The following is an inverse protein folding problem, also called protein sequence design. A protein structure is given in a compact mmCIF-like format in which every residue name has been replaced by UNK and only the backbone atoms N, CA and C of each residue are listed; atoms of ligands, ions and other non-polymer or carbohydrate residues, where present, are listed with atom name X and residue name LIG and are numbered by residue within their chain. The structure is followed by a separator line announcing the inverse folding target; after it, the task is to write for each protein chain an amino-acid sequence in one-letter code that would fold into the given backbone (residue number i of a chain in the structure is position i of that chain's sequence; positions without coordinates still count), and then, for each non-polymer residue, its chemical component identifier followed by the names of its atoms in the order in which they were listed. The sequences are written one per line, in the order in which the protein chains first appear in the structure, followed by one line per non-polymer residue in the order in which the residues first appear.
data_IF_646332263036
#
_entry.id   IF_646332263036
#
_cell.length_a   1.000
_cell.length_b   1.000
_cell.length_c   1.000
_cell.angle_alpha   90.00
_cell.angle_beta   90.00
_cell.angle_gamma   90.00
#
_symmetry.space_group_name_H-M   'P 1'
#
loop_
_entity.id
_entity.type
_entity.pdbx_description
1 polymer ?
#
# COMPACT_ATOMS: atom_id res chain seq x y z
N UNK A 1 -23.49 -7.31 60.77
CA UNK A 1 -22.94 -6.27 60.53
C UNK A 1 -22.51 -6.74 59.05
N UNK A 2 -24.10 -6.63 57.68
CA UNK A 2 -23.86 -6.80 56.77
C UNK A 2 -22.69 -5.46 55.80
N UNK A 3 -22.05 -6.31 54.94
CA UNK A 3 -21.36 -5.58 54.06
C UNK A 3 -22.48 -5.71 52.59
N UNK A 4 -22.92 -4.66 52.67
CA UNK A 4 -23.48 -4.07 51.30
C UNK A 4 -22.16 -3.76 50.53
N UNK A 5 -22.58 -4.81 49.57
CA UNK A 5 -21.72 -4.70 48.22
C UNK A 5 -22.40 -3.48 47.61
N UNK A 6 -21.47 -2.73 47.70
CA UNK A 6 -22.03 -1.86 46.15
C UNK A 6 -21.84 -1.91 45.20
N UNK A 7 -22.92 -2.30 44.21
CA UNK A 7 -23.58 -2.47 43.26
C UNK A 7 -23.05 -1.24 42.12
N UNK A 8 -21.86 -1.95 41.31
CA UNK A 8 -20.91 -0.74 40.22
C UNK A 8 -21.97 -0.59 39.47
N UNK A 9 -22.27 0.72 38.99
CA UNK A 9 -23.37 0.99 38.04
C UNK A 9 -22.91 0.94 36.22
N UNK A 10 -23.89 1.15 35.59
CA UNK A 10 -23.92 0.52 34.62
C UNK A 10 -22.81 1.54 33.61
N UNK A 11 -23.37 3.12 34.21
CA UNK A 11 -22.20 3.87 33.66
C UNK A 11 -20.95 4.40 34.32
N UNK A 12 -20.64 3.27 35.61
CA UNK A 12 -19.22 3.26 35.88
C UNK A 12 -18.73 2.41 35.25
N UNK A 13 -19.40 1.04 34.83
CA UNK A 13 -18.56 0.10 33.89
C UNK A 13 -17.90 0.93 32.85
N UNK A 14 -19.19 1.69 31.93
CA UNK A 14 -18.97 2.00 30.31
C UNK A 14 -17.84 3.23 30.87
N UNK A 15 -18.08 3.80 31.65
CA UNK A 15 -16.85 4.65 32.28
C UNK A 15 -15.45 4.00 32.16
N UNK A 16 -15.21 3.18 32.94
CA UNK A 16 -13.82 2.05 32.89
C UNK A 16 -12.92 1.38 31.60
N UNK A 17 -14.77 1.43 30.86
CA UNK A 17 -14.27 0.34 29.51
C UNK A 17 -13.63 1.43 28.34
N UNK A 18 -14.33 2.67 28.39
CA UNK A 18 -13.97 3.82 27.47
C UNK A 18 -12.33 4.12 28.00
N UNK A 19 -12.37 4.16 29.20
CA UNK A 19 -10.66 4.65 29.80
C UNK A 19 -9.85 3.59 29.25
N UNK A 20 -9.98 2.51 29.54
CA UNK A 20 -9.22 1.29 28.87
C UNK A 20 -8.98 1.65 27.77
N UNK A 21 -10.26 1.51 26.77
CA UNK A 21 -9.80 1.53 25.24
C UNK A 21 -8.87 2.97 24.81
N UNK A 22 -9.44 3.91 25.67
CA UNK A 22 -8.76 5.63 25.75
C UNK A 22 -7.13 5.04 25.53
N UNK A 23 -6.63 4.24 26.75
CA UNK A 23 -5.49 4.28 27.30
C UNK A 23 -4.52 3.41 25.87
N UNK A 24 -5.60 2.00 25.87
CA UNK A 24 -5.05 1.28 24.38
C UNK A 24 -4.50 1.81 23.18
N UNK A 25 -5.53 2.94 22.73
CA UNK A 25 -5.37 4.05 21.65
C UNK A 25 -3.68 4.78 21.65
N UNK A 26 -3.91 5.30 22.96
CA UNK A 26 -2.70 6.17 23.54
C UNK A 26 -1.32 5.41 22.90
N UNK A 27 -1.11 4.07 24.13
CA UNK A 27 -0.09 3.01 24.04
C UNK A 27 0.02 2.71 22.31
N UNK A 28 -1.15 2.52 21.47
CA UNK A 28 -1.23 2.44 20.12
C UNK A 28 -0.38 3.23 19.56
N UNK A 29 -0.54 4.51 19.68
CA UNK A 29 -0.10 5.65 19.03
C UNK A 29 0.68 6.10 19.43
N UNK A 30 1.66 5.57 20.59
CA UNK A 30 3.20 5.42 20.90
C UNK A 30 3.93 4.45 20.43
N UNK A 31 3.47 3.36 20.42
CA UNK A 31 4.11 2.06 19.70
C UNK A 31 4.76 2.04 18.66
N UNK A 32 3.60 2.71 18.09
CA UNK A 32 3.77 2.93 16.36
C UNK A 32 5.29 3.84 16.11
N UNK A 33 5.47 5.09 16.78
CA UNK A 33 6.79 5.47 16.57
C UNK A 33 7.79 5.00 16.75
N UNK A 34 7.75 3.38 17.42
CA UNK A 34 9.11 2.72 17.28
C UNK A 34 8.87 1.68 15.88
N UNK A 35 8.00 1.80 15.36
CA UNK A 35 8.05 0.49 13.83
C UNK A 35 9.02 0.86 13.05
N UNK A 36 10.12 1.45 13.48
CA UNK A 36 11.65 1.39 12.26
C UNK A 36 12.57 0.49 13.19
N UNK A 37 11.80 0.24 14.17
CA UNK A 37 13.17 -1.08 15.23
C UNK A 37 12.33 -2.33 15.72
N UNK A 38 11.26 -1.93 15.77
CA UNK A 38 9.80 -2.77 16.53
C UNK A 38 9.18 -3.33 15.52
N UNK A 39 9.34 -5.09 14.95
CA UNK A 39 8.36 -5.57 14.03
C UNK A 39 7.05 -5.50 14.43
N UNK A 40 6.90 -5.43 15.59
CA UNK A 40 5.05 -5.58 16.47
C UNK A 40 4.52 -4.11 16.30
N UNK A 41 5.65 -2.64 16.79
CA UNK A 41 5.07 -1.96 16.66
C UNK A 41 4.62 -1.23 15.08
N UNK A 42 5.69 -1.89 14.02
CA UNK A 42 5.28 -1.77 12.48
C UNK A 42 3.86 -2.39 12.29
N UNK A 43 3.74 -3.23 12.73
CA UNK A 43 2.32 -4.10 12.25
C UNK A 43 0.99 -2.82 12.68
N UNK A 44 1.65 -2.71 14.10
CA UNK A 44 0.16 -1.30 14.49
C UNK A 44 0.16 -0.23 13.80
N UNK A 45 1.09 0.11 12.53
CA UNK A 45 1.13 1.13 12.13
C UNK A 45 0.49 1.56 11.17
N UNK A 46 -0.20 -0.01 10.39
CA UNK A 46 -0.86 -0.13 9.23
C UNK A 46 -2.54 0.20 9.60
N UNK A 47 -2.97 0.61 10.37
CA UNK A 47 -4.45 0.71 11.10
C UNK A 47 -4.78 2.22 11.22
N UNK A 48 -4.85 3.01 10.83
CA UNK A 48 -5.04 4.31 11.67
C UNK A 48 -6.58 4.47 11.04
N UNK A 49 -6.61 3.68 10.28
CA UNK A 49 -8.13 4.15 9.58
C UNK A 49 -9.08 3.57 10.84
N UNK A 50 -9.01 1.80 11.07
CA UNK A 50 -9.84 1.36 12.03
C UNK A 50 -9.20 1.74 13.02
N UNK A 51 -8.36 2.21 13.56
CA UNK A 51 -8.20 3.19 15.02
C UNK A 51 -9.06 4.67 15.27
N UNK A 52 -9.34 5.16 14.42
CA UNK A 52 -9.92 6.30 14.00
C UNK A 52 -11.49 6.02 14.53
N UNK A 53 -11.65 4.81 13.61
CA UNK A 53 -13.35 4.58 13.89
C UNK A 53 -13.57 4.10 15.94
N UNK A 54 -12.27 2.82 16.21
CA UNK A 54 -12.61 2.67 17.06
C UNK A 54 -12.89 3.91 18.17
N UNK A 55 -11.80 4.95 18.07
CA UNK A 55 -11.47 6.12 18.85
C UNK A 55 -13.25 6.66 18.80
N UNK A 56 -14.14 6.37 17.82
CA UNK A 56 -15.37 7.10 18.11
C UNK A 56 -15.91 6.46 19.44
N UNK A 57 -15.92 5.21 20.03
CA UNK A 57 -16.57 4.11 20.91
C UNK A 57 -16.12 5.21 22.45
N UNK A 58 -15.14 5.58 22.40
CA UNK A 58 -15.18 6.56 24.24
C UNK A 58 -15.42 7.79 24.06
N UNK A 59 -15.18 8.79 22.76
CA UNK A 59 -15.97 9.48 22.64
C UNK A 59 -17.20 9.52 22.87
N UNK A 60 -18.19 8.77 22.17
CA UNK A 60 -19.03 8.88 22.68
C UNK A 60 -19.94 7.92 23.90
N UNK A 61 -19.54 7.39 24.67
CA UNK A 61 -19.47 7.22 25.78
C UNK A 61 -19.03 8.12 26.86
N UNK A 62 -17.73 9.33 26.85
CA UNK A 62 -18.04 9.68 28.29
C UNK A 62 -18.77 11.36 27.25
N UNK A 63 -19.64 11.71 26.28
CA UNK A 63 -20.51 12.55 25.80
C UNK A 63 -21.67 11.82 26.59
N UNK A 64 -21.80 10.58 26.51
CA UNK A 64 -23.52 10.38 26.95
C UNK A 64 -23.18 10.16 28.46
N UNK A 65 -22.29 10.30 29.26
CA UNK A 65 -21.98 10.06 30.61
C UNK A 65 -21.87 11.46 31.16
N UNK A 66 -21.80 12.49 30.58
CA UNK A 66 -21.53 13.92 31.00
C UNK A 66 -19.85 14.56 31.19
N UNK A 67 -18.99 13.64 30.84
CA UNK A 67 -17.41 13.90 31.43
C UNK A 67 -16.68 14.71 30.72
N UNK A 68 -16.77 16.13 30.62
CA UNK A 68 -16.28 16.53 29.10
C UNK A 68 -14.54 16.68 29.59
N UNK A 69 -14.52 16.31 30.38
CA UNK A 69 -12.61 16.16 30.43
C UNK A 69 -12.03 14.70 29.67
N UNK A 70 -12.78 13.91 30.30
CA UNK A 70 -12.57 12.72 29.37
C UNK A 70 -12.47 12.71 27.92
N UNK A 71 -13.77 13.03 27.36
CA UNK A 71 -14.27 13.20 26.07
C UNK A 71 -12.82 13.96 25.30
N UNK A 72 -12.80 15.19 25.91
CA UNK A 72 -11.17 16.52 25.35
C UNK A 72 -10.30 14.56 25.02
N UNK A 73 -10.03 14.47 26.03
CA UNK A 73 -8.83 13.25 25.73
C UNK A 73 -9.39 12.10 24.76
N UNK A 74 -10.04 12.08 24.82
CA UNK A 74 -10.49 10.41 23.84
C UNK A 74 -10.80 11.55 22.26
N UNK A 75 -11.56 12.62 22.14
CA UNK A 75 -11.59 13.29 21.44
C UNK A 75 -10.07 13.91 20.62
N UNK A 76 -8.65 14.43 21.49
CA UNK A 76 -7.58 13.84 21.11
C UNK A 76 -6.91 12.75 20.06
N UNK A 77 -7.02 11.83 20.86
CA UNK A 77 -6.56 10.79 20.18
C UNK A 77 -7.73 10.10 18.71
N UNK A 78 -8.73 10.72 19.24
CA UNK A 78 -9.56 10.31 17.58
C UNK A 78 -9.07 11.39 16.42
N UNK A 79 -8.80 12.27 16.88
CA UNK A 79 -8.79 13.67 15.80
C UNK A 79 -7.05 13.09 15.49
N UNK A 80 -5.55 12.49 16.50
CA UNK A 80 -4.74 12.39 15.98
C UNK A 80 -4.89 10.58 15.13
N UNK A 81 -5.89 9.83 14.79
CA UNK A 81 -5.89 9.06 14.04
C UNK A 81 -6.60 9.47 12.63
N UNK A 82 -7.56 10.12 12.59
CA UNK A 82 -7.92 10.71 11.43
C UNK A 82 -7.26 11.92 10.84
N UNK A 83 -6.41 12.43 11.56
CA UNK A 83 -5.14 13.88 10.82
C UNK A 83 -4.81 12.94 9.79
N UNK A 84 -3.88 11.08 10.16
CA UNK A 84 -3.30 10.53 9.36
C UNK A 84 -3.77 10.03 8.55
N UNK A 85 -5.16 10.11 8.21
CA UNK A 85 -6.33 10.13 7.05
C UNK A 85 -6.22 11.04 5.84
N UNK A 86 -6.06 12.34 6.87
CA UNK A 86 -6.55 13.75 6.00
C UNK A 86 -6.01 13.91 4.60
N UNK A 87 -4.54 13.33 4.10
CA UNK A 87 -3.72 13.75 3.24
C UNK A 87 -3.94 12.68 2.05
N UNK A 88 -5.00 11.80 2.09
CA UNK A 88 -5.89 10.55 1.40
C UNK A 88 -6.75 11.28 0.91
N UNK A 89 -7.67 12.03 1.19
CA UNK A 89 -8.83 12.57 1.14
C UNK A 89 -8.63 14.11 0.88
N UNK A 90 -8.27 15.42 1.51
CA UNK A 90 -8.12 16.62 1.49
C UNK A 90 -7.06 17.26 0.59
N UNK A 91 -6.17 16.05 0.22
CA UNK A 91 -4.92 16.93 -1.26
C UNK A 91 -5.71 16.83 -2.73
N UNK A 92 -5.42 17.96 -3.00
CA UNK A 92 -6.12 18.06 -4.32
C UNK A 92 -5.05 17.10 -5.57
N UNK A 93 -5.97 16.35 -5.91
CA UNK A 93 -5.12 15.47 -6.59
C UNK A 93 -4.64 16.58 -8.07
N UNK A 94 -3.51 16.46 -8.61
CA UNK A 94 -2.85 17.26 -9.77
C UNK A 94 -3.43 17.10 -10.95
N UNK A 95 -4.72 16.25 -10.52
CA UNK A 95 -5.10 15.41 -11.64
C UNK A 95 -6.53 15.70 -12.23
N UNK A 96 -6.85 16.61 -11.46
CA UNK A 96 -8.50 17.62 -12.58
C UNK A 96 -8.05 18.10 -14.00
N UNK A 97 -6.46 18.19 -14.24
CA UNK A 97 -5.85 18.54 -15.73
C UNK A 97 -6.30 17.66 -16.55
N UNK A 98 -6.69 17.23 -17.65
CA UNK A 98 -6.84 16.52 -18.48
C UNK A 98 -5.61 16.01 -18.69
N UNK A 99 -4.84 15.17 -18.92
CA UNK A 99 -3.85 14.84 -20.07
C UNK A 99 -3.88 16.09 -21.55
N UNK A 100 -2.61 16.43 -21.81
CA UNK A 100 -2.70 17.65 -23.27
C UNK A 100 -2.61 16.38 -23.96
N UNK A 101 -3.64 16.90 -24.95
CA UNK A 101 -4.15 16.12 -25.95
C UNK A 101 -3.03 14.80 -26.77
N UNK A 102 -1.76 15.56 -27.14
CA UNK A 102 -0.49 15.12 -27.38
C UNK A 102 0.17 14.09 -26.18
N UNK A 103 -0.43 13.90 -24.93
CA UNK A 103 0.31 13.41 -23.94
C UNK A 103 -0.33 12.16 -23.84
N UNK A 104 0.63 10.89 -24.32
CA UNK A 104 0.58 9.24 -23.99
C UNK A 104 0.06 9.01 -22.85
N UNK A 105 -0.78 8.92 -22.34
CA UNK A 105 -1.39 7.69 -21.22
C UNK A 105 -0.73 6.29 -21.24
N UNK A 106 -0.20 5.84 -20.51
CA UNK A 106 0.51 4.90 -19.79
C UNK A 106 -0.52 4.43 -18.65
N UNK A 107 -0.80 2.94 -19.01
CA UNK A 107 -1.72 2.24 -18.08
C UNK A 107 -0.50 1.10 -17.68
N UNK A 108 -0.72 1.18 -16.08
CA UNK A 108 0.53 0.14 -15.23
C UNK A 108 -0.65 -0.56 -14.14
N UNK A 109 -0.67 -1.84 -14.26
CA UNK A 109 -1.49 -2.60 -13.00
C UNK A 109 -0.44 -3.53 -12.62
N UNK A 110 -0.43 -3.51 -11.29
CA UNK A 110 0.48 -4.36 -10.21
C UNK A 110 -0.94 -5.11 -9.56
N UNK A 111 -0.39 -7.02 -9.55
CA UNK A 111 -1.36 -7.40 -9.32
C UNK A 111 -0.16 -8.67 -8.41
N UNK A 112 -0.73 -8.85 -6.72
CA UNK A 112 -0.25 -9.81 -6.62
C UNK A 112 -0.89 -11.22 -6.87
N UNK A 113 -0.72 -12.00 -7.00
CA UNK A 113 -1.82 -13.19 -7.83
C UNK A 113 -2.03 -14.35 -6.53
N UNK A 114 -1.15 -13.76 -5.49
CA UNK A 114 -1.36 -15.07 -4.12
C UNK A 114 -0.82 -16.66 -5.38
N UNK A 115 0.29 -16.85 -4.47
CA UNK A 115 1.08 -18.07 -4.90
C UNK A 115 -0.01 -19.86 -4.97
N UNK A 116 -0.80 -19.52 -3.58
CA UNK A 116 -2.01 -20.53 -3.93
C UNK A 116 -2.97 -20.44 -4.35
N UNK A 117 -3.55 -19.20 -4.83
CA UNK A 117 -4.88 -18.72 -5.48
C UNK A 117 -4.46 -19.37 -7.15
N UNK A 118 -5.35 -20.11 -7.04
CA UNK A 118 -5.96 -21.36 -8.51
C UNK A 118 -6.76 -20.47 -9.61
N UNK A 119 -7.76 -19.29 -9.36
CA UNK A 119 -8.59 -18.72 -10.05
C UNK A 119 -7.57 -18.24 -11.25
N UNK A 120 -7.01 -18.83 -12.35
CA UNK A 120 -6.15 -18.36 -13.60
C UNK A 120 -7.34 -17.36 -13.85
N UNK A 121 -8.93 -17.85 -14.03
CA UNK A 121 -9.79 -16.86 -14.80
C UNK A 121 -10.00 -15.61 -14.70
N UNK A 122 -9.95 -15.24 -13.48
CA UNK A 122 -10.58 -14.21 -12.78
C UNK A 122 -9.20 -13.26 -13.11
N UNK A 123 -7.97 -13.78 -12.69
CA UNK A 123 -6.83 -12.92 -13.02
C UNK A 123 -6.43 -11.82 -14.82
N UNK A 124 -6.82 -13.22 -15.71
CA UNK A 124 -6.58 -13.19 -16.68
C UNK A 124 -7.55 -12.27 -17.69
N UNK A 125 -9.17 -12.59 -16.77
CA UNK A 125 -9.97 -11.39 -17.25
C UNK A 125 -9.94 -10.40 -16.64
N UNK A 126 -9.68 -9.88 -15.85
CA UNK A 126 -8.94 -8.77 -15.23
C UNK A 126 -7.81 -8.13 -16.08
N UNK A 127 -6.67 -8.41 -16.45
CA UNK A 127 -5.89 -8.26 -17.14
C UNK A 127 -6.50 -7.73 -18.58
N UNK A 128 -7.01 -8.78 -19.11
CA UNK A 128 -8.04 -8.67 -20.40
C UNK A 128 -9.08 -7.14 -20.39
N UNK A 129 -9.95 -7.14 -19.51
CA UNK A 129 -10.23 -6.01 -19.03
C UNK A 129 -9.73 -4.64 -18.67
N UNK A 130 -8.79 -4.56 -18.14
CA UNK A 130 -7.90 -3.39 -17.99
C UNK A 130 -7.15 -3.41 -19.14
N UNK A 131 -6.61 -4.09 -19.66
CA UNK A 131 -5.85 -3.91 -21.12
C UNK A 131 -4.23 -3.00 -20.67
N UNK A 132 -3.46 -3.40 -19.55
CA UNK A 132 -2.49 -2.60 -18.83
C UNK A 132 -1.46 -2.68 -20.22
N UNK A 133 -0.40 -0.98 -20.19
CA UNK A 133 0.70 -1.46 -21.44
C UNK A 133 1.60 -2.31 -20.14
N UNK A 134 1.68 -1.98 -19.37
CA UNK A 134 3.01 -2.97 -18.26
C UNK A 134 2.50 -3.12 -17.37
N UNK A 135 2.34 -4.70 -17.16
CA UNK A 135 1.70 -5.70 -15.78
C UNK A 135 2.90 -6.27 -15.24
N UNK A 136 2.42 -5.72 -14.23
CA UNK A 136 3.96 -6.19 -13.04
C UNK A 136 2.98 -7.15 -12.27
N UNK A 137 3.22 -8.46 -11.46
CA UNK A 137 2.83 -9.51 -10.81
C UNK A 137 3.84 -10.25 -9.66
N UNK A 138 3.40 -10.24 -8.91
CA UNK A 138 4.30 -10.89 -7.42
C UNK A 138 3.40 -12.15 -7.52
N UNK A 139 4.23 -12.67 -6.55
CA UNK A 139 3.93 -14.19 -5.94
C UNK A 139 4.28 -14.84 -7.20
N UNK A 140 4.84 -15.28 -8.42
CA UNK A 140 4.43 -15.85 -9.71
C UNK A 140 5.54 -16.91 -9.08
N UNK A 141 4.62 -18.05 -9.45
CA UNK A 141 5.16 -19.97 -9.30
C UNK A 141 4.94 -20.05 -11.04
N UNK A 142 5.33 -21.12 -11.35
CA UNK A 142 5.58 -21.97 -12.23
C UNK A 142 4.00 -22.60 -12.69
N UNK A 143 2.92 -22.45 -12.04
CA UNK A 143 1.32 -22.44 -12.11
C UNK A 143 0.73 -20.75 -12.57
N UNK A 144 1.28 -19.87 -12.20
CA UNK A 144 1.13 -18.51 -12.62
C UNK A 144 1.50 -18.27 -14.13
N UNK A 145 2.87 -18.67 -14.04
CA UNK A 145 3.76 -18.51 -15.51
C UNK A 145 2.68 -19.13 -16.58
N UNK A 146 2.77 -20.50 -16.28
CA UNK A 146 1.38 -21.49 -17.32
C UNK A 146 -0.46 -20.42 -17.81
N UNK A 147 0.03 -19.88 -16.71
CA UNK A 147 -1.75 -19.24 -16.73
C UNK A 147 -1.28 -17.69 -17.30
N UNK A 148 -0.68 -17.10 -17.37
CA UNK A 148 -0.25 -15.80 -18.12
C UNK A 148 0.30 -16.66 -20.01
N UNK A 149 0.37 -17.56 -20.02
CA UNK A 149 0.22 -17.53 -21.48
C UNK A 149 -0.49 -17.08 -22.30
N UNK A 150 -1.74 -16.89 -21.26
CA UNK A 150 -3.41 -17.06 -22.04
C UNK A 150 -3.45 -15.63 -22.90
N UNK A 151 -2.28 -14.31 -22.44
CA UNK A 151 -2.62 -12.99 -22.85
C UNK A 151 -1.10 -12.53 -22.86
N UNK A 152 0.13 -13.54 -23.17
CA UNK A 152 1.49 -13.54 -23.52
C UNK A 152 1.42 -12.98 -24.66
N UNK A 153 0.73 -13.35 -26.26
CA UNK A 153 0.84 -12.47 -27.61
C UNK A 153 0.32 -11.21 -27.27
N UNK A 154 -0.48 -10.30 -26.47
CA UNK A 154 -0.32 -9.40 -25.77
C UNK A 154 0.52 -8.60 -25.50
N UNK A 155 2.03 -8.72 -24.99
CA UNK A 155 3.02 -8.52 -24.09
C UNK A 155 3.89 -9.11 -24.39
N UNK A 156 4.68 -8.69 -25.63
CA UNK A 156 5.99 -9.11 -26.62
C UNK A 156 7.10 -8.65 -25.77
N UNK A 157 7.28 -8.00 -25.00
CA UNK A 157 8.29 -8.03 -23.72
C UNK A 157 8.10 -9.02 -22.45
N UNK A 158 8.87 -9.55 -22.07
CA UNK A 158 8.27 -9.89 -20.79
C UNK A 158 9.61 -10.24 -20.03
N UNK A 159 9.59 -10.50 -18.78
CA UNK A 159 10.57 -10.65 -17.26
C UNK A 159 9.95 -12.12 -16.56
N UNK A 160 10.03 -13.06 -16.58
CA UNK A 160 8.97 -14.09 -15.56
C UNK A 160 10.54 -14.48 -14.76
N UNK A 161 10.82 -13.84 -13.49
CA UNK A 161 11.10 -14.45 -12.65
C UNK A 161 10.58 -15.39 -11.59
N UNK A 162 9.93 -16.36 -11.84
CA UNK A 162 9.07 -17.72 -10.92
C UNK A 162 10.27 -18.38 -9.72
N UNK A 163 9.38 -18.40 -8.51
CA UNK A 163 9.65 -19.60 -7.42
C UNK A 163 8.62 -19.83 -7.08
N UNK A 164 9.33 -20.66 -6.48
CA UNK A 164 8.42 -21.76 -5.39
C UNK A 164 7.79 -21.27 -4.26
N UNK A 165 9.12 -20.14 -3.78
CA UNK A 165 8.04 -19.06 -2.77
C UNK A 165 7.33 -18.17 -3.17
N UNK A 166 7.21 -17.51 -2.12
CA UNK A 166 6.23 -15.98 -2.77
C UNK A 166 6.70 -15.22 -3.19
N UNK A 167 8.08 -14.80 -3.63
CA UNK A 167 8.98 -13.83 -3.82
C UNK A 167 9.04 -13.86 -5.28
N UNK A 168 8.46 -14.93 -6.28
CA UNK A 168 8.60 -14.74 -8.18
C UNK A 168 7.56 -13.23 -8.18
N UNK A 169 8.36 -12.94 -9.43
CA UNK A 169 7.75 -11.58 -10.04
C UNK A 169 8.29 -11.48 -11.44
N UNK A 170 7.04 -10.57 -12.43
CA UNK A 170 6.92 -10.78 -13.50
C UNK A 170 6.63 -9.07 -13.63
N UNK A 171 7.17 -8.94 -14.89
CA UNK A 171 7.14 -7.64 -15.62
C UNK A 171 7.05 -8.14 -17.09
N UNK A 172 5.80 -7.66 -17.69
CA UNK A 172 5.29 -7.55 -19.10
C UNK A 172 4.82 -6.54 -19.89
N UNK A 173 5.22 -5.90 -20.69
CA UNK A 173 4.82 -4.88 -21.40
C UNK A 173 4.48 -4.96 -22.96
N UNK A 174 3.82 -4.25 -23.20
CA UNK A 174 2.88 -4.46 -24.57
C UNK A 174 4.35 -2.69 -25.13
N UNK A 175 4.27 -2.38 -24.87
CA UNK A 175 5.50 -1.32 -25.36
C UNK A 175 7.06 -1.97 -25.13
N UNK A 176 7.51 -1.18 -26.09
CA UNK A 176 9.26 -1.88 -26.39
C UNK A 176 9.77 -0.95 -25.19
N UNK A 177 9.76 -1.79 -24.08
CA UNK A 177 10.79 -1.69 -23.05
C UNK A 177 12.02 -2.56 -23.03
N UNK A 178 12.96 -2.06 -22.45
CA UNK A 178 14.47 -2.85 -22.50
C UNK A 178 14.68 -3.32 -21.32
N UNK A 179 14.48 -4.55 -20.97
CA UNK A 179 14.70 -5.19 -19.19
C UNK A 179 15.75 -5.10 -18.82
N UNK A 180 16.25 -4.39 -17.59
CA UNK A 180 17.63 -3.96 -17.06
C UNK A 180 18.10 -5.57 -16.03
N UNK A 181 19.36 -5.45 -16.52
CA UNK A 181 20.04 -6.52 -15.41
C UNK A 181 20.07 -5.69 -14.16
N UNK A 182 20.56 -4.38 -14.09
CA UNK A 182 20.94 -3.17 -12.73
C UNK A 182 19.63 -3.35 -12.54
N UNK A 183 19.13 -3.75 -11.10
CA UNK A 183 18.51 -3.56 -10.01
C UNK A 183 18.44 -3.55 -8.78
N UNK A 184 17.75 -2.85 -8.18
CA UNK A 184 18.09 -2.47 -6.40
C UNK A 184 18.95 -4.12 -5.76
N UNK A 185 19.98 -3.18 -5.12
CA UNK A 185 21.00 -4.96 -4.09
C UNK A 185 19.91 -5.49 -3.73
N UNK A 186 19.88 -6.79 -3.48
CA UNK A 186 19.45 -7.97 -2.43
C UNK A 186 17.50 -7.27 -2.40
N UNK A 187 16.85 -6.79 -3.34
CA UNK A 187 15.61 -6.24 -3.35
C UNK A 187 15.10 -7.71 -4.75
N UNK A 188 13.57 -8.19 -4.12
CA UNK A 188 12.66 -8.58 -4.72
C UNK A 188 12.01 -7.11 -5.89
N UNK A 189 13.19 -7.55 -7.00
CA UNK A 189 12.53 -6.35 -8.13
C UNK A 189 12.83 -7.14 -9.60
N UNK A 190 11.97 -6.39 -10.17
CA UNK A 190 11.78 -6.55 -12.25
C UNK A 190 12.35 -5.15 -12.62
N UNK A 191 13.21 -4.50 -13.15
CA UNK A 191 13.52 -3.33 -13.52
C UNK A 191 12.97 -2.68 -15.78
N UNK A 192 12.54 -1.72 -16.03
CA UNK A 192 12.35 -2.09 -17.41
C UNK A 192 12.22 -0.58 -17.34
N UNK A 193 13.03 -0.38 -18.44
CA UNK A 193 13.43 1.56 -19.26
C UNK A 193 12.21 1.58 -20.46
N UNK A 194 11.60 2.43 -20.58
CA UNK A 194 10.91 2.95 -21.55
C UNK A 194 11.47 4.29 -22.53
N UNK A 195 12.26 3.79 -23.92
CA UNK A 195 12.79 5.28 -24.13
C UNK A 195 12.07 6.41 -24.70
N UNK A 196 10.87 5.84 -25.31
CA UNK A 196 10.00 6.74 -25.35
C UNK A 196 8.90 6.76 -24.49
N UNK A 197 7.85 7.85 -23.81
CA UNK A 197 8.79 8.56 -23.22
C UNK A 197 9.88 8.20 -22.32
N UNK A 198 11.04 8.87 -22.15
CA UNK A 198 12.21 8.03 -21.10
C UNK A 198 11.32 8.09 -19.52
N UNK A 199 11.36 6.77 -19.44
CA UNK A 199 10.86 6.13 -18.25
C UNK A 199 11.33 4.61 -17.51
N UNK A 200 11.72 5.28 -16.55
CA UNK A 200 12.06 3.41 -15.43
C UNK A 200 10.94 3.34 -14.71
N UNK A 201 10.48 1.93 -14.80
CA UNK A 201 9.41 1.03 -14.32
C UNK A 201 10.01 0.17 -13.54
N UNK A 202 9.71 0.08 -12.06
CA UNK A 202 10.50 -0.78 -11.27
C UNK A 202 8.78 -1.77 -10.83
N UNK A 203 9.16 -2.86 -10.69
CA UNK A 203 8.03 -3.72 -10.21
C UNK A 203 8.89 -4.64 -9.16
N UNK A 204 8.37 -4.41 -7.90
CA UNK A 204 9.10 -4.99 -6.61
C UNK A 204 8.26 -5.57 -5.58
N UNK A 205 8.70 -6.71 -4.91
CA UNK A 205 7.37 -7.41 -3.84
C UNK A 205 8.53 -7.28 -2.37
N UNK A 206 8.34 -6.31 -1.73
CA UNK A 206 9.57 -6.33 -0.07
C UNK A 206 9.16 -7.87 0.76
N UNK A 207 9.73 -7.71 1.27
CA UNK A 207 9.31 -8.54 2.80
C UNK A 207 8.04 -8.00 3.54
N UNK A 208 7.34 -9.24 4.20
CA UNK A 208 6.63 -7.97 5.00
C UNK A 208 7.19 -8.61 6.86
N UNK A 209 6.79 -7.69 7.51
CA UNK A 209 7.74 -7.71 8.75
C UNK A 209 7.13 -8.40 9.77
N UNK A 210 6.82 -9.42 9.50
CA UNK A 210 6.58 -10.34 10.27
C UNK A 210 7.37 -10.78 11.58
N UNK A 211 8.67 -10.22 11.80
CA UNK A 211 9.59 -10.75 12.43
C UNK A 211 10.71 -9.71 12.49
N UNK A 212 11.58 -9.99 12.91
CA UNK A 212 12.66 -9.07 13.49
C UNK A 212 13.91 -8.75 12.22
N UNK A 213 13.95 -10.16 11.99
CA UNK A 213 14.48 -10.19 10.31
C UNK A 213 13.80 -9.88 9.61
N UNK A 214 13.13 -10.45 9.27
CA UNK A 214 11.88 -9.51 7.64
C UNK A 214 12.18 -8.26 8.07
N UNK A 215 11.53 -7.76 9.30
CA UNK A 215 11.76 -6.32 8.92
C UNK A 215 12.84 -5.96 8.65
N UNK A 216 14.21 -6.14 9.40
CA UNK A 216 15.31 -5.98 9.44
C UNK A 216 15.57 -5.80 7.24
N UNK A 217 15.29 -6.56 6.72
CA UNK A 217 15.42 -7.02 5.38
C UNK A 217 14.58 -6.29 4.34
N UNK A 218 13.08 -6.00 5.05
CA UNK A 218 12.54 -4.93 3.98
C UNK A 218 12.95 -3.79 4.41
N UNK A 219 13.55 -3.10 5.75
CA UNK A 219 14.09 -1.69 5.71
C UNK A 219 15.57 -1.77 4.54
N UNK A 220 16.17 -3.18 4.83
CA UNK A 220 17.83 -3.07 4.10
C UNK A 220 16.80 -2.93 2.21
N UNK A 221 15.97 -3.56 1.71
CA UNK A 221 14.84 -3.43 0.72
C UNK A 221 14.64 -2.12 0.44
N UNK A 222 14.14 -1.35 1.03
CA UNK A 222 13.26 -0.28 0.83
C UNK A 222 15.20 1.13 0.79
N UNK A 223 15.54 0.82 1.80
CA UNK A 223 17.32 1.33 1.41
C UNK A 223 17.58 1.26 -0.01
N UNK A 224 17.64 -0.08 -0.59
CA UNK A 224 18.13 -0.26 -1.87
C UNK A 224 17.52 0.16 -3.26
N UNK A 225 15.72 0.27 -2.99
CA UNK A 225 15.13 0.81 -3.75
C UNK A 225 15.26 2.13 -3.83
N UNK A 226 15.55 3.12 -2.76
CA UNK A 226 15.11 4.59 -2.77
C UNK A 226 16.97 5.17 -3.29
N UNK A 227 17.84 3.81 -2.88
CA UNK A 227 19.05 4.17 -3.71
C UNK A 227 19.25 4.44 -4.56
N UNK A 228 18.83 3.36 -5.73
CA UNK A 228 18.40 3.08 -7.00
C UNK A 228 17.61 4.18 -7.55
N UNK A 229 16.14 4.20 -7.08
CA UNK A 229 15.15 5.56 -7.76
C UNK A 229 16.23 6.75 -7.86
N UNK A 230 17.34 6.73 -6.97
CA UNK A 230 17.70 8.17 -6.77
C UNK A 230 19.00 8.40 -7.74
N UNK A 231 19.33 7.31 -8.25
CA UNK A 231 20.71 6.99 -9.32
C UNK A 231 19.70 7.06 -11.06
N UNK A 232 18.36 6.92 -11.05
CA UNK A 232 17.66 7.38 -11.87
C UNK A 232 18.04 8.56 -12.92
N UNK A 233 18.38 8.95 -13.91
CA UNK A 233 18.02 10.11 -14.73
C UNK A 233 16.73 10.41 -15.37
N UNK A 234 16.00 9.55 -15.91
CA UNK A 234 14.71 9.64 -15.81
C UNK A 234 13.60 9.45 -15.07
N UNK A 235 12.34 9.84 -15.33
CA UNK A 235 11.35 10.13 -14.16
C UNK A 235 11.04 8.43 -14.50
N UNK A 236 10.70 7.71 -12.38
CA UNK A 236 10.47 6.52 -11.95
C UNK A 236 9.06 6.18 -11.89
N UNK A 237 8.72 4.83 -12.37
CA UNK A 237 7.44 4.37 -11.91
C UNK A 237 7.39 3.10 -10.67
N UNK A 238 7.68 3.43 -9.62
CA UNK A 238 7.71 2.24 -8.63
C UNK A 238 5.71 1.22 -8.17
N UNK A 239 6.16 0.42 -8.73
CA UNK A 239 4.79 -0.76 -8.61
C UNK A 239 4.85 -1.86 -8.05
N UNK A 240 4.11 -2.22 -6.85
CA UNK A 240 4.18 -3.89 -6.58
C UNK A 240 3.76 -3.57 -5.11
N UNK A 241 3.99 -4.77 -4.44
CA UNK A 241 3.16 -5.10 -3.30
C UNK A 241 4.66 -4.87 -2.34
N UNK A 242 4.55 -3.86 -1.47
CA UNK A 242 5.54 -3.17 -0.46
C UNK A 242 5.44 -4.04 0.34
N UNK A 243 4.11 -4.71 1.25
CA UNK A 243 4.29 -5.09 2.20
C UNK A 243 4.04 -4.25 3.81
N UNK A 244 3.83 -2.59 3.13
CA UNK A 244 3.79 -1.49 4.05
C UNK A 244 3.06 -0.72 3.58
N UNK A 245 2.53 0.01 4.90
CA UNK A 245 1.55 1.22 4.54
C UNK A 245 2.12 2.32 4.39
N UNK A 246 1.09 3.28 3.74
CA UNK A 246 1.60 4.58 3.96
C UNK A 246 1.81 5.11 4.98
N UNK A 247 1.89 4.86 6.17
CA UNK A 247 1.73 5.10 7.84
C UNK A 247 2.83 4.46 8.10
N UNK A 248 3.02 3.26 8.15
CA UNK A 248 4.50 2.93 8.51
C UNK A 248 5.71 4.16 8.16
N UNK A 249 6.60 4.65 9.52
CA UNK A 249 7.66 4.71 8.95
C UNK A 249 8.69 4.78 8.20
N UNK A 250 9.06 3.47 8.25
CA UNK A 250 9.64 2.65 7.12
C UNK A 250 9.50 3.07 5.46
N UNK A 251 8.10 3.16 5.22
CA UNK A 251 7.35 4.03 3.89
C UNK A 251 7.65 4.97 3.98
N UNK A 252 7.44 6.00 4.79
CA UNK A 252 7.88 7.44 5.05
C UNK A 252 9.12 7.93 4.38
N UNK A 253 10.17 6.79 5.15
CA UNK A 253 11.70 7.00 5.06
C UNK A 253 11.58 6.61 3.49
N UNK A 254 11.25 5.46 3.12
CA UNK A 254 11.54 5.38 1.31
C UNK A 254 10.74 6.21 0.30
N UNK A 255 9.83 6.78 1.05
CA UNK A 255 9.30 8.13 0.27
C UNK A 255 10.26 8.85 -0.23
N UNK A 256 10.59 9.32 1.11
CA UNK A 256 11.72 10.78 1.64
C UNK A 256 12.84 10.43 0.87
N UNK A 257 13.74 9.51 0.92
CA UNK A 257 15.11 8.71 0.74
C UNK A 257 14.70 8.94 -1.09
N UNK A 258 14.30 8.50 -1.77
CA UNK A 258 13.53 8.04 -3.25
C UNK A 258 13.15 9.48 -3.83
N UNK A 259 12.86 10.46 -2.72
CA UNK A 259 12.19 11.61 -3.88
C UNK A 259 10.48 11.16 -4.48
N UNK A 260 10.44 10.26 -3.48
CA UNK A 260 8.96 9.31 -4.64
C UNK A 260 7.45 10.10 -3.98
N UNK A 261 6.61 10.26 -4.64
CA UNK A 261 5.28 9.97 -4.13
C UNK A 261 4.12 9.29 -4.51
N UNK A 262 3.23 9.21 -3.23
CA UNK A 262 2.39 7.91 -3.31
C UNK A 262 1.10 8.81 -3.92
N UNK A 263 0.72 7.62 -4.70
CA UNK A 263 -0.42 7.92 -6.14
C UNK A 263 -1.90 7.99 -5.35
N UNK A 264 -2.02 7.57 -4.04
CA UNK A 264 -3.09 7.85 -3.53
C UNK A 264 -3.40 9.01 -2.72
N UNK A 265 -2.40 9.81 -2.44
CA UNK A 265 -2.91 11.31 -1.87
C UNK A 265 -4.28 12.01 -2.85
N UNK A 266 -5.12 11.93 -2.17
CA UNK A 266 -6.28 12.83 -2.38
C UNK A 266 -7.41 12.22 -3.08
N UNK A 267 -7.01 10.30 -3.10
CA UNK A 267 -7.81 9.48 -3.64
C UNK A 267 -8.74 8.33 -3.12
N UNK A 268 -8.49 8.62 -1.53
CA UNK A 268 -8.81 7.67 -0.37
C UNK A 268 -7.62 6.96 -0.22
N UNK A 269 -8.21 6.18 1.07
CA UNK A 269 -7.22 5.00 1.35
C UNK A 269 -7.01 3.79 0.29
N UNK A 270 -7.70 3.58 -0.33
CA UNK A 270 -7.63 2.53 -1.24
C UNK A 270 -6.75 1.12 -1.20
N UNK A 271 -7.56 0.45 0.54
CA UNK A 271 -6.66 -0.65 0.81
C UNK A 271 -7.29 -1.48 -0.02
N UNK A 272 -5.94 -2.36 -0.29
CA UNK A 272 -6.01 -4.16 -0.66
C UNK A 272 -6.02 -5.15 -0.21
N UNK A 273 -5.52 -5.14 0.69
CA UNK A 273 -5.54 -6.47 1.55
C UNK A 273 -5.96 -6.31 2.87
N UNK A 274 -6.52 -7.61 3.66
CA UNK A 274 -6.93 -8.45 3.06
C UNK A 274 -8.06 -8.21 1.86
N UNK A 275 -8.26 -8.76 0.33
CA UNK A 275 -9.36 -8.72 -0.02
C UNK A 275 -10.54 -9.29 0.69
N UNK A 276 -10.71 -10.31 1.48
CA UNK A 276 -11.65 -10.89 1.61
C UNK A 276 -12.31 -10.00 3.04
N UNK A 277 -11.33 -9.27 3.73
CA UNK A 277 -11.78 -9.06 4.69
C UNK A 277 -11.73 -7.49 5.19
N UNK A 278 -12.84 -6.98 4.34
CA UNK A 278 -13.10 -5.29 4.05
C UNK A 278 -12.44 -4.17 5.45
N UNK A 279 -13.59 -4.54 6.51
CA UNK A 279 -13.30 -4.18 7.85
C UNK A 279 -11.71 -3.77 8.38
N UNK A 280 -10.60 -4.60 7.96
CA UNK A 280 -9.45 -4.76 8.64
C UNK A 280 -8.26 -4.24 7.33
N UNK A 281 -9.28 -4.16 6.11
CA UNK A 281 -7.90 -3.75 5.07
C UNK A 281 -7.46 -2.74 5.33
N UNK A 282 -6.09 -3.15 4.69
CA UNK A 282 -5.03 -2.28 4.48
C UNK A 282 -3.95 -2.03 3.02
N UNK A 283 -3.89 -0.65 2.87
CA UNK A 283 -2.91 -0.81 1.44
C UNK A 283 -1.62 -0.68 1.65
N UNK A 284 -1.24 -2.16 1.17
CA UNK A 284 0.17 -2.29 0.93
C UNK A 284 0.36 -2.87 -0.32
N UNK A 285 0.16 -2.68 -1.26
CA UNK A 285 0.07 -2.35 -2.67
C UNK A 285 0.35 -1.29 -3.07
N UNK A 286 1.26 -0.65 -3.84
CA UNK A 286 1.63 0.60 -4.10
C UNK A 286 1.76 0.82 -5.76
N UNK A 287 1.39 2.16 -5.92
CA UNK A 287 1.91 2.53 -7.44
C UNK A 287 2.59 4.18 -6.44
N UNK A 288 4.17 4.41 -6.26
CA UNK A 288 4.79 5.31 -6.31
C UNK A 288 5.65 5.97 -8.07
N UNK A 289 5.43 7.51 -7.76
CA UNK A 289 5.99 8.52 -9.03
C UNK A 289 7.09 9.05 -8.57
N UNK A 290 7.86 9.24 -9.40
CA UNK A 290 8.96 10.57 -8.77
C UNK A 290 8.12 11.99 -9.50
N UNK A 291 9.32 13.05 -9.71
CA UNK A 291 8.91 13.88 -10.40
C UNK A 291 8.72 13.53 -11.92
N UNK A 292 7.87 14.37 -12.34
CA UNK A 292 8.12 14.46 -14.17
C UNK A 292 6.70 13.35 -14.42
N UNK A 293 6.41 12.42 -13.25
CA UNK A 293 5.20 11.74 -13.78
C UNK A 293 3.82 12.40 -13.50
N UNK A 294 2.97 12.04 -14.29
CA UNK A 294 1.71 13.07 -14.39
C UNK A 294 0.39 11.72 -14.03
N UNK A 295 0.15 12.02 -12.91
CA UNK A 295 -0.96 10.83 -12.64
C UNK A 295 -2.23 11.44 -13.08
N UNK A 296 -2.95 10.69 -13.50
CA UNK A 296 -4.34 10.97 -14.65
C UNK A 296 -5.51 10.00 -13.52
N UNK A 297 -4.95 8.72 -13.01
CA UNK A 297 -6.17 7.48 -12.25
C UNK A 297 -5.33 7.12 -12.01
N UNK A 298 -5.84 6.48 -10.37
CA UNK A 298 -5.37 4.94 -9.38
C UNK A 298 -6.23 5.05 -8.98
N UNK A 299 -6.64 3.74 -8.91
CA UNK A 299 -7.55 2.93 -8.10
C UNK A 299 -7.13 1.78 -8.18
N UNK A 300 -8.02 1.20 -7.21
CA UNK A 300 -8.10 -0.64 -6.94
C UNK A 300 -8.82 -1.52 -7.45
N UNK A 301 -8.60 -2.23 -8.24
CA UNK A 301 -9.52 -3.38 -9.08
C UNK A 301 -10.36 -4.11 -8.23
N UNK A 302 -11.18 -5.41 -9.31
CA UNK A 302 -12.16 -6.14 -8.65
C UNK A 302 -11.12 -7.14 -8.20
N UNK A 303 -11.54 -8.33 -7.23
CA UNK A 303 -11.22 -9.18 -6.59
C UNK A 303 -11.16 -9.87 -7.47
N UNK A 304 -9.95 -10.71 -7.73
CA UNK A 304 -9.26 -11.61 -8.86
C UNK A 304 -8.87 -13.22 -8.39
N UNK A 305 -9.55 -13.18 -7.07
CA UNK A 305 -9.42 -15.09 -6.51
C UNK A 305 -8.30 -14.96 -5.63
N UNK A 306 -7.02 -14.00 -5.67
CA UNK A 306 -6.14 -13.30 -4.45
C UNK A 306 -6.77 -12.82 -3.36
N UNK A 307 -5.77 -13.12 -2.37
CA UNK A 307 -6.11 -12.20 -0.90
C UNK A 307 -5.64 -10.93 -0.92
N UNK A 308 -5.33 -10.27 -2.03
CA UNK A 308 -4.86 -8.92 -2.75
C UNK A 308 -5.60 -8.17 -3.98
N UNK A 309 -6.03 -7.07 -3.82
CA UNK A 309 -6.64 -6.57 -4.88
C UNK A 309 -5.29 -5.93 -5.58
N UNK A 310 -5.82 -5.17 -6.94
CA UNK A 310 -4.88 -4.84 -8.20
C UNK A 310 -4.96 -3.86 -7.75
N UNK A 311 -3.54 -2.72 -8.39
CA UNK A 311 -3.20 -1.94 -8.34
C UNK A 311 -3.34 -1.08 -9.51
N UNK A 312 -4.50 -0.10 -9.89
CA UNK A 312 -4.46 0.15 -11.00
C UNK A 312 -3.72 1.42 -11.11
N UNK A 313 -2.84 2.68 -12.56
CA UNK A 313 -2.30 3.45 -12.32
C UNK A 313 -1.93 3.92 -13.85
N UNK A 314 -3.11 5.13 -13.84
CA UNK A 314 -2.82 5.73 -15.39
C UNK A 314 -1.90 7.10 -15.15
N UNK A 315 -0.82 6.95 -16.44
CA UNK A 315 -0.03 8.36 -15.73
C UNK A 315 0.61 8.72 -17.52
N UNK A 316 0.94 10.27 -17.54
CA UNK A 316 1.51 10.23 -18.42
C UNK A 316 3.27 11.40 -17.87
N UNK A 317 4.34 10.94 -18.65
CA UNK A 317 5.40 11.50 -18.74
C UNK A 317 5.73 12.74 -19.32
N UNK A 318 6.17 14.10 -18.57
CA UNK A 318 6.23 15.06 -19.07
C UNK A 318 7.39 15.09 -19.62
N UNK A 319 7.28 16.04 -20.98
CA UNK A 319 8.01 15.96 -21.94
C UNK A 319 9.23 16.71 -21.71
N UNK A 320 10.72 16.21 -21.37
CA UNK A 320 12.04 16.44 -21.14
C UNK A 320 12.48 18.12 -22.01
#
# INVERSE_FOLDING_TARGET
MEQTIASVSLREIARWCAWLLTALLITTAVLTSFGRSCWACELLSHFPAQLALVALIPCVTFAVVGRRRDLVIAAVIAAWNVAALVPFYASVPTVLVPPPADARVIRVVAVNVAAENRDRARVIGFVRATRPDVLVVTELNDFWVRALDAVAADFPIRRLEPRDSHYGIALMSRLPLTILDDKPAGAHAVVARLPQPRLTIVGTHAFPPLSPQLLLRRNQEFAALAAFVRRQAEPVVLVGDLNSSSWSPAFRDLLRDAGLRDTRLGRGVQSTWPAWLPMVQIPIDHALVSPGVRVHGRFVGDRVGSDHLPVVLDFSVDAL
#
